data_IF_656524950244
#
_entry.id   IF_656524950244
#
_cell.length_a   1.000
_cell.length_b   1.000
_cell.length_c   1.000
_cell.angle_alpha   90.00
_cell.angle_beta   90.00
_cell.angle_gamma   90.00
#
_symmetry.space_group_name_H-M   'P 1'
#
loop_
_entity.id
_entity.type
_entity.pdbx_description
1 polymer ?
#
# COMPACT_ATOMS: atom_id res chain seq x y z
N UNK A 1 -11.14 44.31 18.90
CA UNK A 1 -11.17 44.45 17.51
C UNK A 1 -9.24 44.19 17.21
N UNK A 2 -8.19 44.62 17.35
CA UNK A 2 -7.12 44.46 17.19
C UNK A 2 -6.58 42.98 17.68
N UNK A 3 -6.98 42.08 18.48
CA UNK A 3 -6.64 41.02 18.85
C UNK A 3 -7.34 40.13 18.08
N UNK A 4 -8.08 39.92 17.58
CA UNK A 4 -9.27 39.33 16.40
C UNK A 4 -8.70 38.89 15.22
N UNK A 5 -8.12 40.73 14.56
CA UNK A 5 -7.53 40.97 13.80
C UNK A 5 -6.30 40.26 13.53
N UNK A 6 -5.26 40.27 15.03
CA UNK A 6 -3.82 39.78 14.75
C UNK A 6 -3.89 38.26 14.78
N UNK A 7 -5.05 37.41 15.30
CA UNK A 7 -5.10 35.91 15.42
C UNK A 7 -5.70 35.43 13.89
N UNK A 8 -6.54 36.27 13.63
CA UNK A 8 -7.12 36.14 11.70
C UNK A 8 -5.89 35.66 10.96
N UNK A 9 -4.41 37.29 10.99
CA UNK A 9 -3.35 37.42 10.29
C UNK A 9 -2.58 36.19 10.34
N UNK A 10 -2.37 35.50 11.65
CA UNK A 10 -1.68 34.41 12.35
C UNK A 10 -1.84 33.04 11.50
N UNK A 11 -3.46 33.05 11.71
CA UNK A 11 -4.36 31.80 11.37
C UNK A 11 -4.40 31.29 9.23
N UNK A 12 -4.35 33.43 8.78
CA UNK A 12 -4.35 33.18 7.08
C UNK A 12 -2.63 33.23 6.99
N UNK A 13 -1.67 32.99 7.97
CA UNK A 13 -0.18 32.67 6.95
C UNK A 13 0.21 31.50 7.98
N UNK A 14 -0.30 30.79 8.44
CA UNK A 14 0.04 29.40 8.92
C UNK A 14 -1.06 28.62 7.66
N UNK A 15 -2.25 28.90 7.51
CA UNK A 15 -3.07 28.18 6.59
C UNK A 15 -2.06 28.66 5.15
N UNK A 16 -1.59 29.65 4.37
CA UNK A 16 -0.90 29.72 3.46
C UNK A 16 0.64 28.71 3.46
N UNK A 17 1.18 29.15 4.62
CA UNK A 17 2.44 28.12 4.60
C UNK A 17 2.06 26.42 4.18
N UNK A 18 1.15 26.19 5.19
CA UNK A 18 0.39 24.68 4.74
C UNK A 18 0.22 24.01 3.03
N UNK A 19 -0.54 25.61 2.56
CA UNK A 19 -0.73 25.42 1.39
C UNK A 19 0.20 24.95 0.04
N UNK A 20 1.31 26.18 0.98
CA UNK A 20 2.91 25.78 -0.01
C UNK A 20 3.37 24.63 -0.05
N UNK A 21 3.38 23.78 1.31
CA UNK A 21 3.79 22.39 1.54
C UNK A 21 3.50 21.44 1.20
N UNK A 22 1.78 21.71 0.64
CA UNK A 22 1.48 20.54 -0.18
C UNK A 22 1.88 20.96 -1.60
N UNK A 23 1.45 22.11 -2.21
CA UNK A 23 1.86 22.27 -3.56
C UNK A 23 3.35 21.92 -4.34
N UNK A 24 4.16 21.68 -2.87
CA UNK A 24 5.89 21.44 -2.79
C UNK A 24 5.81 19.93 -2.93
N UNK A 25 5.04 19.46 -1.87
CA UNK A 25 4.92 18.07 -1.63
C UNK A 25 4.21 17.43 -3.50
N UNK A 26 3.37 17.77 -3.90
CA UNK A 26 2.63 17.74 -5.37
C UNK A 26 3.50 17.82 -6.53
N UNK A 27 4.45 18.61 -6.20
CA UNK A 27 6.06 19.13 -7.53
C UNK A 27 6.16 17.93 -7.43
N UNK A 28 6.87 17.41 -5.92
CA UNK A 28 7.68 16.41 -5.95
C UNK A 28 6.79 14.73 -6.24
N UNK A 29 5.76 14.87 -5.92
CA UNK A 29 5.42 13.51 -6.27
C UNK A 29 5.35 13.81 -7.20
N UNK A 30 5.56 14.23 -8.42
CA UNK A 30 5.40 14.41 -9.82
C UNK A 30 6.82 14.22 -10.59
N UNK A 31 7.50 14.88 -9.83
CA UNK A 31 9.06 14.62 -10.37
C UNK A 31 9.60 13.09 -10.51
N UNK A 32 10.45 13.12 -11.61
CA UNK A 32 10.86 11.99 -12.31
C UNK A 32 12.17 11.08 -11.13
N UNK A 33 12.50 12.12 -10.51
CA UNK A 33 13.14 11.71 -9.66
C UNK A 33 12.83 11.80 -7.85
N UNK A 34 12.32 11.16 -6.99
CA UNK A 34 11.97 10.96 -5.75
C UNK A 34 13.24 11.49 -4.97
N UNK A 35 12.87 12.81 -4.78
CA UNK A 35 14.05 13.58 -3.36
C UNK A 35 13.60 13.06 -1.74
N UNK A 36 13.87 12.27 -1.41
CA UNK A 36 13.98 11.52 0.05
C UNK A 36 14.21 12.29 1.38
N UNK A 37 15.27 13.16 1.08
CA UNK A 37 15.90 14.07 1.92
C UNK A 37 14.58 15.43 1.81
N UNK A 38 13.99 15.78 1.02
CA UNK A 38 13.08 16.54 0.82
C UNK A 38 11.83 15.90 1.80
N UNK A 39 11.46 15.28 0.93
CA UNK A 39 10.29 14.63 1.98
C UNK A 39 10.68 14.10 3.42
N UNK A 40 11.42 14.01 4.30
CA UNK A 40 11.56 13.72 5.25
C UNK A 40 11.45 15.10 5.92
N UNK A 41 11.71 16.28 5.05
CA UNK A 41 12.07 18.00 5.42
C UNK A 41 11.02 18.52 5.78
N UNK A 42 9.74 18.13 4.86
CA UNK A 42 8.45 18.29 4.66
C UNK A 42 7.23 17.52 5.84
N UNK A 43 7.58 15.95 6.10
CA UNK A 43 7.03 15.93 6.63
C UNK A 43 6.16 16.31 7.92
N UNK A 44 7.04 16.76 9.00
CA UNK A 44 6.51 17.30 9.97
C UNK A 44 5.09 18.44 9.90
N UNK A 45 5.27 19.21 8.52
CA UNK A 45 4.68 19.91 8.40
C UNK A 45 3.20 19.55 7.56
N UNK A 46 2.94 18.18 7.46
CA UNK A 46 2.05 17.80 6.73
C UNK A 46 1.41 15.81 7.34
N UNK A 47 2.18 15.71 8.63
CA UNK A 47 1.69 15.24 9.23
C UNK A 47 0.07 14.63 9.30
N UNK A 48 -0.86 15.66 9.28
CA UNK A 48 -2.07 15.17 9.11
C UNK A 48 -2.48 15.30 7.85
N UNK A 49 -1.81 15.15 6.97
CA UNK A 49 -2.44 15.11 5.41
C UNK A 49 -2.08 13.24 4.99
N UNK A 50 -3.12 12.94 4.93
CA UNK A 50 -3.10 11.39 4.47
C UNK A 50 -2.35 10.65 3.43
N UNK A 51 -2.79 12.26 2.05
CA UNK A 51 -2.36 12.00 1.02
C UNK A 51 -1.37 11.81 0.83
N UNK A 52 -0.52 12.78 1.39
CA UNK A 52 1.70 12.61 2.22
C UNK A 52 2.04 11.27 2.28
N UNK A 53 0.88 10.65 3.70
CA UNK A 53 1.54 9.48 3.96
C UNK A 53 1.28 8.54 2.48
N UNK A 54 0.33 8.40 1.98
CA UNK A 54 0.02 7.13 1.49
C UNK A 54 1.21 7.68 0.34
N UNK A 55 1.49 8.44 -0.28
CA UNK A 55 2.54 8.66 -1.51
C UNK A 55 3.74 8.56 -0.82
N UNK A 56 4.23 8.90 0.60
CA UNK A 56 5.18 8.83 0.97
C UNK A 56 5.60 7.42 0.96
N UNK A 57 4.46 6.35 1.63
CA UNK A 57 5.22 5.09 1.89
C UNK A 57 5.28 4.20 0.64
N UNK A 58 4.65 4.92 -0.60
CA UNK A 58 4.62 4.32 -1.83
C UNK A 58 6.40 4.39 -2.23
N UNK A 59 6.72 5.63 -2.15
CA UNK A 59 7.82 5.43 -2.74
C UNK A 59 9.30 5.30 -1.68
N UNK A 60 8.96 4.71 -0.55
CA UNK A 60 9.87 4.11 0.31
C UNK A 60 9.95 2.72 0.20
N UNK A 61 8.92 2.05 -0.29
CA UNK A 61 8.65 0.87 -0.72
C UNK A 61 9.60 0.55 -2.38
N UNK A 62 9.79 1.65 -2.95
CA UNK A 62 10.03 0.92 -4.27
C UNK A 62 12.20 2.02 -4.15
N UNK A 63 11.92 2.50 -3.10
CA UNK A 63 13.31 2.68 -2.59
C UNK A 63 14.06 0.96 -1.58
N UNK A 64 13.17 0.41 -0.86
CA UNK A 64 13.44 -0.35 -0.31
C UNK A 64 13.58 -0.49 1.68
N UNK A 65 13.25 0.43 1.67
CA UNK A 65 12.73 1.52 2.85
C UNK A 65 11.38 1.20 3.70
N UNK A 66 11.54 -0.45 3.56
CA UNK A 66 10.28 -1.33 4.09
C UNK A 66 10.13 -0.49 5.37
N UNK A 67 10.43 -0.50 6.41
CA UNK A 67 10.49 -0.68 7.71
C UNK A 67 9.79 0.97 7.63
N UNK A 68 10.32 2.17 7.11
CA UNK A 68 10.05 3.75 6.79
C UNK A 68 8.56 3.50 6.08
N UNK A 69 8.72 2.58 5.12
CA UNK A 69 6.85 2.53 4.32
C UNK A 69 5.87 2.10 5.68
N UNK A 70 6.13 1.08 6.00
CA UNK A 70 5.38 0.69 7.45
C UNK A 70 5.21 1.89 8.39
N UNK A 71 5.55 2.26 8.70
CA UNK A 71 5.76 3.88 9.98
C UNK A 71 4.58 5.04 8.88
N UNK A 72 4.61 5.14 7.64
CA UNK A 72 4.01 5.63 7.11
C UNK A 72 2.52 5.53 6.60
N UNK A 73 2.28 4.21 6.44
CA UNK A 73 1.14 3.63 6.26
C UNK A 73 0.41 3.52 7.41
N UNK A 74 1.07 3.02 9.08
CA UNK A 74 0.32 3.30 10.31
C UNK A 74 0.28 5.04 10.42
N UNK A 75 0.62 5.72 10.40
CA UNK A 75 0.41 7.22 10.16
C UNK A 75 -1.19 7.48 9.28
N UNK A 76 -1.13 6.39 8.45
CA UNK A 76 -1.69 6.99 7.46
C UNK A 76 -3.43 6.19 8.30
N UNK A 77 -2.74 4.90 8.58
CA UNK A 77 -4.59 3.94 9.29
C UNK A 77 -4.81 4.73 10.42
N UNK A 78 -4.18 5.21 10.92
CA UNK A 78 -4.55 6.02 12.38
C UNK A 78 -5.65 7.17 11.89
N UNK A 79 -5.85 7.73 11.25
CA UNK A 79 -7.38 7.86 10.26
C UNK A 79 -8.43 7.14 9.02
N UNK A 80 -7.71 6.40 8.63
CA UNK A 80 -8.12 5.80 7.51
C UNK A 80 -7.92 4.25 7.19
N UNK A 81 -8.81 3.75 6.66
CA UNK A 81 -8.50 2.29 6.08
C UNK A 81 -8.43 1.77 4.65
N UNK A 82 -7.18 1.75 3.64
CA UNK A 82 -7.08 1.75 2.33
C UNK A 82 -6.62 0.16 1.83
N UNK A 83 -7.59 0.19 0.93
CA UNK A 83 -7.66 -1.46 0.18
C UNK A 83 -5.83 -1.53 -0.59
N UNK A 84 -5.67 -0.08 -1.38
CA UNK A 84 -4.04 0.08 -1.68
C UNK A 84 -2.69 -0.43 -0.64
N UNK A 85 -3.02 0.30 0.92
CA UNK A 85 -2.78 0.62 1.58
C UNK A 85 -2.04 -0.54 2.33
N UNK A 86 -3.40 -1.71 2.59
CA UNK A 86 -3.19 -3.00 2.98
C UNK A 86 -2.52 -4.05 2.07
N UNK A 87 -2.69 -3.68 1.24
CA UNK A 87 -1.56 -4.42 0.00
C UNK A 87 -0.25 -4.07 0.08
N UNK A 88 0.16 -2.94 -0.07
CA UNK A 88 1.13 -2.22 0.48
C UNK A 88 2.20 -2.90 1.49
N UNK A 89 1.33 -2.83 2.83
CA UNK A 89 1.79 -3.57 3.96
C UNK A 89 2.34 -4.87 4.08
N UNK A 90 1.17 -5.80 3.32
CA UNK A 90 1.53 -6.70 3.73
C UNK A 90 3.07 -7.18 2.90
N UNK A 91 3.33 -6.19 1.16
CA UNK A 91 4.16 -6.12 0.36
C UNK A 91 5.65 -6.17 1.19
N UNK A 92 5.28 -4.65 2.01
CA UNK A 92 6.44 -4.61 3.16
C UNK A 92 7.07 -5.39 3.80
N UNK A 93 6.02 -5.84 4.65
CA UNK A 93 6.51 -7.61 5.57
C UNK A 93 6.95 -8.51 4.92
N UNK A 94 6.21 -8.84 3.48
CA UNK A 94 6.78 -10.24 2.79
C UNK A 94 8.63 -9.68 2.12
N UNK A 95 8.84 -8.92 2.11
CA UNK A 95 10.42 -7.80 1.42
C UNK A 95 11.03 -8.11 3.38
N UNK A 96 10.36 -7.85 4.29
CA UNK A 96 11.20 -7.92 5.48
C UNK A 96 11.10 -9.16 5.81
N UNK A 97 10.07 -10.61 5.54
CA UNK A 97 10.39 -12.06 5.62
C UNK A 97 9.73 -11.99 6.94
N UNK A 98 8.98 -11.26 6.95
CA UNK A 98 7.86 -11.70 8.09
C UNK A 98 6.35 -12.11 7.89
N UNK A 99 6.87 -13.35 7.22
CA UNK A 99 5.13 -13.82 6.62
C UNK A 99 4.28 -14.45 7.23
N UNK A 100 4.04 -13.93 8.66
CA UNK A 100 3.17 -13.95 9.45
C UNK A 100 2.12 -13.01 9.63
N UNK A 101 2.85 -11.55 9.74
CA UNK A 101 2.17 -10.51 8.61
C UNK A 101 1.80 -10.17 7.80
N UNK A 102 2.82 -10.68 6.71
CA UNK A 102 2.39 -10.59 5.21
C UNK A 102 1.18 -11.23 5.17
N UNK A 103 0.49 -12.70 4.94
CA UNK A 103 -0.30 -13.06 5.49
C UNK A 103 -1.77 -12.76 6.13
N UNK A 104 -1.87 -12.34 6.85
CA UNK A 104 -2.70 -11.53 7.55
C UNK A 104 -2.94 -10.34 6.84
N UNK A 105 -2.01 -9.47 6.67
CA UNK A 105 -2.23 -8.53 5.76
C UNK A 105 -2.92 -8.50 4.16
N UNK A 106 -2.88 -9.43 3.70
CA UNK A 106 -3.12 -10.35 2.42
C UNK A 106 -4.27 -10.94 2.28
N UNK A 107 -4.39 -11.18 3.71
CA UNK A 107 -6.16 -11.98 3.54
C UNK A 107 -7.02 -11.01 4.23
N UNK A 108 -6.41 -9.78 4.83
CA UNK A 108 -7.34 -8.70 5.07
C UNK A 108 -7.75 -7.92 3.82
N UNK A 109 -6.84 -8.02 2.88
CA UNK A 109 -6.83 -6.68 1.82
C UNK A 109 -7.24 -8.04 1.05
N UNK A 110 -7.55 -9.32 0.43
CA UNK A 110 -8.54 -10.25 -0.05
C UNK A 110 -9.77 -10.12 0.34
N UNK A 111 -10.37 -10.17 1.77
CA UNK A 111 -11.44 -9.96 2.00
C UNK A 111 -12.18 -8.21 1.91
N UNK A 112 -11.21 -7.52 1.56
CA UNK A 112 -11.50 -5.93 1.51
C UNK A 112 -12.28 -6.23 0.18
N UNK A 113 -11.37 -6.44 -0.90
CA UNK A 113 -12.09 -6.89 -2.32
C UNK A 113 -11.75 -7.84 -2.87
N UNK A 114 -12.84 -8.79 -2.73
CA UNK A 114 -13.01 -10.50 -3.02
C UNK A 114 -12.35 -10.75 -4.37
N UNK A 115 -13.09 -9.46 -5.26
CA UNK A 115 -12.95 -9.75 -7.00
C UNK A 115 -11.37 -9.53 -7.21
N UNK A 116 -10.30 -8.97 -6.35
CA UNK A 116 -9.00 -8.66 -6.92
C UNK A 116 -8.27 -10.06 -6.45
N UNK A 117 -7.43 -10.58 -7.63
CA UNK A 117 -6.53 -11.26 -8.22
C UNK A 117 -4.94 -11.17 -7.42
N UNK A 118 -4.69 -9.91 -7.13
CA UNK A 118 -3.48 -9.97 -6.33
C UNK A 118 -2.89 -10.14 -5.62
N UNK A 119 -4.19 -10.28 -4.34
CA UNK A 119 -4.26 -10.72 -2.62
C UNK A 119 -3.99 -12.19 -2.99
N UNK A 120 -4.98 -12.74 -4.04
CA UNK A 120 -5.11 -14.33 -3.58
C UNK A 120 -3.44 -15.30 -4.18
N UNK A 121 -3.40 -14.00 -5.76
CA UNK A 121 -2.22 -14.85 -6.46
C UNK A 121 -0.73 -14.78 -5.49
N UNK A 122 -0.79 -13.31 -4.23
CA UNK A 122 0.54 -13.59 -3.50
C UNK A 122 0.40 -14.31 -2.53
N UNK A 123 -0.69 -14.71 -1.63
CA UNK A 123 -0.87 -16.03 -0.76
C UNK A 123 -0.73 -17.31 -1.20
N UNK A 124 -1.09 -17.53 -2.49
CA UNK A 124 -1.05 -18.54 -3.09
C UNK A 124 0.74 -18.89 -3.45
N UNK A 125 1.69 -17.93 -3.57
CA UNK A 125 3.05 -17.67 -4.10
C UNK A 125 3.61 -18.21 -2.45
N UNK A 126 3.21 -17.44 -1.51
CA UNK A 126 3.30 -17.52 -0.31
C UNK A 126 3.23 -19.03 -0.22
N UNK A 127 2.11 -19.68 0.24
CA UNK A 127 1.64 -21.30 0.41
C UNK A 127 2.60 -22.28 -0.41
N UNK A 128 2.59 -21.91 -2.10
CA UNK A 128 3.26 -23.07 -3.01
C UNK A 128 4.93 -23.08 -2.76
N UNK A 129 5.77 -21.53 -2.38
CA UNK A 129 7.24 -21.91 -2.42
C UNK A 129 7.98 -20.94 -0.93
N UNK A 130 7.25 -20.75 -0.21
CA UNK A 130 7.36 -20.17 0.50
C UNK A 130 7.17 -21.87 1.90
N UNK A 131 6.11 -21.75 2.53
CA UNK A 131 5.68 -22.22 3.22
C UNK A 131 5.40 -24.04 2.94
N UNK A 132 5.27 -24.28 1.52
CA UNK A 132 5.20 -25.34 1.07
C UNK A 132 3.74 -26.04 1.54
N UNK A 133 2.90 -25.45 1.86
CA UNK A 133 1.73 -25.98 2.34
C UNK A 133 0.98 -26.49 1.45
N UNK A 134 0.62 -27.98 1.41
CA UNK A 134 -0.18 -28.36 -0.02
C UNK A 134 -1.45 -27.98 0.06
N UNK A 135 -2.04 -27.76 1.25
CA UNK A 135 -3.86 -28.02 1.16
C UNK A 135 -4.06 -26.14 1.02
N UNK A 136 -3.52 -25.80 1.85
CA UNK A 136 -3.39 -24.00 1.75
C UNK A 136 -3.20 -23.74 0.13
N UNK A 137 -2.06 -23.78 -0.37
CA UNK A 137 -1.91 -23.90 -2.16
C UNK A 137 -3.32 -24.34 -2.61
N UNK A 138 -3.67 -25.28 -2.50
CA UNK A 138 -4.86 -26.45 -3.51
C UNK A 138 -5.82 -25.24 -2.82
N UNK A 139 -6.41 -24.86 -2.40
CA UNK A 139 -7.35 -24.11 -1.89
C UNK A 139 -7.34 -22.66 -2.55
N UNK A 140 -6.13 -22.07 -2.15
CA UNK A 140 -6.08 -20.91 -3.25
C UNK A 140 -6.54 -20.44 -4.31
N UNK A 141 -5.69 -22.32 -4.92
CA UNK A 141 -5.68 -22.25 -6.33
C UNK A 141 -7.12 -22.18 -7.11
N UNK A 142 -8.24 -23.14 -6.18
CA UNK A 142 -9.65 -23.19 -6.27
C UNK A 142 -10.24 -21.79 -5.69
N UNK A 143 -9.72 -21.38 -5.23
CA UNK A 143 -10.85 -19.67 -5.20
C UNK A 143 -9.62 -18.61 -6.35
N UNK A 144 -9.15 -18.92 -7.03
CA UNK A 144 -8.37 -17.98 -8.11
C UNK A 144 -9.67 -18.54 -9.26
N UNK A 145 -9.76 -19.59 -9.97
CA UNK A 145 -10.03 -20.34 -10.36
C UNK A 145 -11.39 -19.76 -10.37
N UNK A 146 -11.97 -20.08 -9.59
CA UNK A 146 -13.87 -19.74 -9.09
C UNK A 146 -13.65 -18.59 -9.15
N UNK A 147 -13.05 -17.63 -9.02
CA UNK A 147 -13.09 -16.01 -8.99
C UNK A 147 -13.20 -15.66 -10.51
N UNK A 148 -14.48 -14.74 -10.95
CA UNK A 148 -14.29 -14.36 -12.20
C UNK A 148 -13.90 -13.58 -12.56
N UNK A 149 -13.32 -13.26 -13.66
CA UNK A 149 -12.60 -11.95 -14.17
C UNK A 149 -13.37 -10.70 -14.39
N UNK A 150 -13.14 -9.83 -14.12
CA UNK A 150 -14.16 -8.61 -14.09
C UNK A 150 -13.17 -7.93 -15.36
N UNK A 151 -11.97 -7.59 -15.18
CA UNK A 151 -10.99 -7.25 -16.07
C UNK A 151 -10.20 -7.90 -16.98
N UNK A 152 -10.26 -8.45 -17.68
CA UNK A 152 -9.17 -9.22 -18.63
C UNK A 152 -8.16 -8.11 -19.04
N UNK A 153 -6.90 -9.09 -18.34
CA UNK A 153 -5.01 -8.40 -18.40
C UNK A 153 -4.20 -10.09 -18.83
N UNK A 154 -3.40 -9.30 -19.57
CA UNK A 154 -2.08 -10.75 -18.88
C UNK A 154 -2.03 -10.87 -18.04
N UNK A 155 -2.13 -10.05 -17.12
CA UNK A 155 -1.29 -10.59 -15.65
C UNK A 155 -2.70 -11.47 -14.98
N UNK A 156 -4.15 -11.25 -14.74
CA UNK A 156 -4.89 -12.34 -14.74
C UNK A 156 -5.11 -13.37 -15.64
N UNK A 157 -5.06 -13.35 -16.97
CA UNK A 157 -4.97 -14.52 -17.47
C UNK A 157 -3.40 -15.82 -16.64
N UNK A 158 -2.21 -15.22 -16.51
CA UNK A 158 -1.51 -15.61 -16.36
C UNK A 158 -1.43 -16.54 -14.73
N UNK A 159 -2.11 -15.71 -13.77
CA UNK A 159 -2.57 -15.83 -12.91
C UNK A 159 -3.68 -17.29 -12.50
N UNK A 160 -4.86 -17.47 -13.27
CA UNK A 160 -5.72 -18.37 -13.59
C UNK A 160 -4.63 -19.10 -13.93
N UNK A 161 -3.75 -19.39 -15.49
CA UNK A 161 -3.72 -20.27 -15.92
C UNK A 161 -2.35 -20.87 -14.93
N UNK A 162 -1.70 -20.49 -14.25
CA UNK A 162 -0.71 -20.98 -12.75
C UNK A 162 -1.66 -21.64 -11.70
N UNK A 163 -2.60 -21.46 -11.21
CA UNK A 163 -3.75 -21.78 -10.58
C UNK A 163 -3.98 -22.99 -11.14
N UNK A 164 -4.64 -22.76 -12.30
CA UNK A 164 -4.97 -24.48 -13.10
C UNK A 164 -4.13 -24.92 -13.23
N UNK A 165 -2.83 -24.50 -13.38
CA UNK A 165 -1.88 -25.63 -13.91
C UNK A 165 -1.15 -26.44 -12.36
N UNK A 166 -1.07 -25.88 -11.28
CA UNK A 166 -1.59 -26.75 -9.97
C UNK A 166 -2.24 -27.49 -9.89
N UNK A 167 -3.50 -27.18 -9.55
CA UNK A 167 -4.35 -28.06 -9.42
C UNK A 167 -4.46 -29.60 -10.74
N UNK A 168 -3.67 -29.59 -11.56
CA UNK A 168 -4.13 -30.49 -12.49
C UNK A 168 -2.73 -31.37 -12.19
N UNK A 169 -1.18 -31.24 -11.50
CA UNK A 169 -0.22 -31.61 -11.67
C UNK A 169 0.40 -32.62 -10.05
N UNK A 170 -1.15 -32.92 -9.74
CA UNK A 170 -1.39 -33.98 -8.49
C UNK A 170 -1.80 -34.81 -8.61
#
# INVERSE_FOLDING_TARGET
MRIVLTIALILSSLNLMYANLELDWKRESTSAEFNYDHYKKIETGLEDLNAFHQDFAFKLYHLGKYRESLEQIAKYEANKTSYRLTVLKASNYLELNDYEKAIESFLLSKNMIPSRFLPKYELFILYTQILKDEGLSRDMAKEINETPIKVMSPYVLSVKHEASKYLKIQ
#
